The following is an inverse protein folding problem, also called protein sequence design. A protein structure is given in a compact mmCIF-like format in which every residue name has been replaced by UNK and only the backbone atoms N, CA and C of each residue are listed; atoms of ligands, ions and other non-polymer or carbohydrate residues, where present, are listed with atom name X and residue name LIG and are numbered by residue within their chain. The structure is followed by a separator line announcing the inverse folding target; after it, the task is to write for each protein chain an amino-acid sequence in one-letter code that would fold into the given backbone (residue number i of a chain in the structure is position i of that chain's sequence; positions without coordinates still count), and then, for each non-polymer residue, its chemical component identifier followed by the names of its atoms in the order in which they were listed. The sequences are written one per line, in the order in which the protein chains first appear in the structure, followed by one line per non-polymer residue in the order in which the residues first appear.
data_IF_101639857719
#
_entry.id   IF_101639857719
#
_cell.length_a   1.000
_cell.length_b   1.000
_cell.length_c   1.000
_cell.angle_alpha   90.00
_cell.angle_beta   90.00
_cell.angle_gamma   90.00
#
_symmetry.space_group_name_H-M   'P 1'
#
loop_
_entity.id
_entity.type
_entity.pdbx_description
1 polymer ?
#
# COMPACT_ATOMS: atom_id res chain seq x y z
N UNK A 1 24.33 33.78 5.20
CA UNK A 1 23.10 34.81 4.91
C UNK A 1 22.41 35.10 4.10
N UNK A 2 23.11 34.23 2.58
CA UNK A 2 22.35 34.01 1.15
C UNK A 2 21.47 33.41 1.20
N UNK A 3 20.93 31.90 1.89
CA UNK A 3 20.22 31.42 1.41
C UNK A 3 18.52 31.50 1.85
N UNK A 4 18.42 32.29 3.01
CA UNK A 4 17.01 32.94 3.41
C UNK A 4 16.64 33.54 2.22
N UNK A 5 17.18 34.58 1.91
CA UNK A 5 17.04 35.55 0.15
C UNK A 5 16.44 34.51 -0.95
N UNK A 6 16.76 33.39 -1.25
CA UNK A 6 16.99 32.37 -2.20
C UNK A 6 15.68 31.79 -1.65
N UNK A 7 15.24 31.72 -0.79
CA UNK A 7 14.22 31.05 -0.37
C UNK A 7 12.81 31.94 -0.63
N UNK A 8 13.22 32.95 0.11
CA UNK A 8 11.95 34.08 -0.29
C UNK A 8 11.18 33.90 -1.25
N UNK A 9 12.12 34.34 -2.86
CA UNK A 9 11.89 34.40 -4.22
C UNK A 9 11.49 33.47 -4.69
N UNK A 10 11.20 31.94 -4.08
CA UNK A 10 10.79 30.47 -4.76
C UNK A 10 9.58 31.24 -4.92
N UNK A 11 9.00 30.71 -6.19
CA UNK A 11 7.36 30.50 -6.17
C UNK A 11 6.85 29.66 -5.57
N UNK A 12 6.19 29.76 -4.33
CA UNK A 12 5.23 28.82 -3.91
C UNK A 12 4.53 27.68 -5.12
N UNK A 13 5.24 26.16 -5.04
CA UNK A 13 3.95 25.48 -5.95
C UNK A 13 2.67 25.51 -5.77
N UNK A 14 1.36 26.08 -6.72
CA UNK A 14 -0.04 25.56 -5.72
C UNK A 14 -0.32 23.78 -6.48
N UNK A 15 -0.93 23.13 -5.41
CA UNK A 15 -1.54 21.79 -6.26
C UNK A 15 -2.96 22.06 -6.34
N UNK A 16 -3.48 22.31 -7.39
CA UNK A 16 -4.71 22.69 -7.53
C UNK A 16 -5.84 21.49 -7.44
N UNK A 17 -6.24 21.08 -6.54
CA UNK A 17 -7.61 19.98 -6.44
C UNK A 17 -8.69 20.15 -7.45
N UNK A 18 -8.83 19.25 -7.65
CA UNK A 18 -10.73 19.76 -8.50
C UNK A 18 -11.54 19.30 -7.26
N UNK A 19 -12.90 20.30 -7.87
CA UNK A 19 -14.01 19.83 -6.85
C UNK A 19 -14.54 18.43 -6.63
N UNK A 20 -14.79 18.03 -5.93
CA UNK A 20 -15.03 16.10 -5.39
C UNK A 20 -16.44 16.43 -6.77
N UNK A 21 -16.91 15.66 -7.18
CA UNK A 21 -17.87 15.28 -7.84
C UNK A 21 -19.05 14.63 -6.39
N UNK A 22 -20.41 14.65 -6.86
CA UNK A 22 -21.35 14.22 -6.05
C UNK A 22 -21.43 12.67 -6.22
N UNK A 23 -21.72 12.07 -4.95
CA UNK A 23 -21.33 10.62 -4.46
C UNK A 23 -22.20 9.62 -5.72
N UNK A 24 -23.10 10.03 -6.69
CA UNK A 24 -23.73 9.39 -7.74
C UNK A 24 -22.90 9.76 -9.03
N UNK A 25 -21.88 10.06 -9.15
CA UNK A 25 -21.52 10.83 -10.53
C UNK A 25 -19.78 10.13 -10.34
N UNK A 26 -18.97 8.69 -11.49
CA UNK A 26 -17.67 9.01 -10.94
C UNK A 26 -17.21 9.74 -12.53
N UNK A 27 -15.69 9.89 -12.03
CA UNK A 27 -14.74 10.50 -13.07
C UNK A 27 -13.34 9.89 -13.01
N UNK A 28 -12.72 9.64 -13.66
CA UNK A 28 -11.38 8.94 -13.59
C UNK A 28 -10.49 9.78 -12.99
N UNK A 29 -10.85 11.26 -12.82
CA UNK A 29 -9.92 12.01 -12.05
C UNK A 29 -10.40 12.45 -11.01
N UNK A 30 -11.67 12.35 -10.97
CA UNK A 30 -12.50 12.69 -9.55
C UNK A 30 -12.19 10.94 -8.27
N UNK A 31 -12.25 9.67 -9.09
CA UNK A 31 -11.99 8.65 -8.36
C UNK A 31 -10.26 8.09 -7.89
N UNK A 32 -9.54 9.12 -8.67
CA UNK A 32 -7.79 8.99 -8.33
C UNK A 32 -7.75 10.31 -6.76
N UNK A 33 -8.24 10.99 -7.07
CA UNK A 33 -8.26 12.20 -5.94
C UNK A 33 -9.21 11.75 -5.12
N UNK A 34 -10.14 11.28 -5.28
CA UNK A 34 -11.47 10.92 -4.24
C UNK A 34 -12.16 9.26 -3.73
N UNK A 35 -11.37 8.93 -3.37
CA UNK A 35 -11.69 7.44 -3.12
C UNK A 35 -12.86 6.81 -2.53
N UNK A 36 -13.58 6.65 -3.08
CA UNK A 36 -14.55 5.85 -2.18
C UNK A 36 -15.25 5.77 -0.20
N UNK A 37 -15.43 6.05 0.15
CA UNK A 37 -16.00 5.63 1.55
C UNK A 37 -15.65 4.10 1.94
N UNK A 38 -16.12 3.06 1.09
CA UNK A 38 -16.12 1.90 1.41
C UNK A 38 -14.47 1.08 1.69
N UNK A 39 -14.42 1.71 0.12
CA UNK A 39 -12.39 2.01 -0.05
C UNK A 39 -11.85 2.36 0.98
N UNK A 40 -11.49 3.23 1.23
CA UNK A 40 -11.10 4.21 2.78
C UNK A 40 -11.19 3.46 3.94
N UNK A 41 -12.16 3.03 4.39
CA UNK A 41 -12.58 1.95 5.34
C UNK A 41 -11.73 0.67 5.44
N UNK A 42 -11.53 0.04 4.07
CA UNK A 42 -10.85 -1.16 3.70
C UNK A 42 -9.81 -0.69 4.68
N UNK A 43 -8.94 -0.20 3.50
CA UNK A 43 -7.47 0.16 3.92
C UNK A 43 -7.36 0.83 5.08
N UNK A 44 -8.30 1.21 5.67
CA UNK A 44 -8.05 1.54 7.44
C UNK A 44 -7.60 0.57 8.36
N UNK A 45 -8.96 -0.49 7.99
CA UNK A 45 -8.95 -1.76 8.70
C UNK A 45 -7.50 -2.29 8.27
N UNK A 46 -7.32 -2.52 7.08
CA UNK A 46 -5.78 -3.39 6.72
C UNK A 46 -4.76 -2.67 7.22
N UNK A 47 -4.56 -1.68 7.64
CA UNK A 47 -3.33 -0.78 8.52
C UNK A 47 -3.55 -0.99 10.07
N UNK A 48 -4.53 -1.35 10.28
CA UNK A 48 -5.34 -1.48 11.64
C UNK A 48 -4.79 -3.44 12.11
N UNK A 49 -5.06 -3.48 11.17
CA UNK A 49 -4.65 -5.40 11.12
C UNK A 49 -3.04 -5.68 11.02
N UNK A 50 -2.87 -4.68 10.08
CA UNK A 50 -1.23 -5.09 10.43
C UNK A 50 -0.34 -4.24 11.33
N UNK A 51 -0.66 -3.02 11.71
CA UNK A 51 -0.11 -2.83 13.15
C UNK A 51 0.01 -3.83 14.21
N UNK A 52 1.41 -3.87 14.99
CA UNK A 52 1.71 -4.97 15.57
C UNK A 52 1.29 -6.05 15.03
N UNK A 53 0.90 -6.40 13.74
CA UNK A 53 0.50 -7.85 13.13
C UNK A 53 -0.49 -8.69 14.04
N UNK A 54 -1.57 -7.76 14.61
CA UNK A 54 -2.50 -8.11 15.55
C UNK A 54 -3.14 -9.48 14.45
N UNK A 55 -3.55 -8.74 12.94
CA UNK A 55 -4.67 -10.20 12.28
C UNK A 55 -3.97 -9.97 10.62
N UNK A 56 -2.54 -10.41 10.42
CA UNK A 56 -1.97 -10.93 9.44
C UNK A 56 -2.87 -11.10 8.25
N UNK A 57 -3.56 -12.47 8.97
CA UNK A 57 -4.46 -13.19 7.93
C UNK A 57 -5.48 -12.62 7.19
N UNK A 58 -6.06 -11.56 7.96
CA UNK A 58 -7.32 -10.23 7.32
C UNK A 58 -6.69 -9.72 6.87
N UNK A 59 -5.28 -8.74 6.90
CA UNK A 59 -4.84 -8.16 6.20
C UNK A 59 -4.87 -8.80 4.54
N UNK A 60 -4.26 -9.62 4.69
CA UNK A 60 -3.93 -10.64 3.48
C UNK A 60 -4.99 -10.17 2.57
N UNK A 61 -6.09 -10.99 3.07
CA UNK A 61 -7.68 -10.89 2.67
C UNK A 61 -8.11 -9.97 1.73
N UNK A 62 -8.14 -8.95 2.80
CA UNK A 62 -8.72 -7.42 2.47
C UNK A 62 -7.26 -7.04 0.82
N UNK A 63 -6.01 -7.06 1.39
CA UNK A 63 -5.21 -7.16 -0.08
C UNK A 63 -5.70 -7.33 -0.90
N UNK A 64 -5.67 -8.87 -0.84
CA UNK A 64 -6.41 -9.56 -2.37
C UNK A 64 -7.35 -9.13 -2.84
N UNK A 65 -8.38 -8.57 -2.19
CA UNK A 65 -9.84 -7.90 -2.79
C UNK A 65 -9.07 -6.96 -3.34
N UNK A 66 -8.84 -6.01 -2.78
CA UNK A 66 -8.41 -4.99 -3.27
C UNK A 66 -7.74 -5.10 -4.74
N UNK A 67 -6.68 -6.06 -4.38
CA UNK A 67 -6.00 -6.40 -5.95
C UNK A 67 -6.68 -6.81 -7.05
N UNK A 68 -8.12 -7.33 -6.53
CA UNK A 68 -8.87 -7.68 -7.79
C UNK A 68 -10.27 -6.21 -7.98
N UNK A 69 -10.02 -5.26 -7.29
CA UNK A 69 -10.80 -4.40 -7.53
C UNK A 69 -10.33 -3.71 -8.92
N UNK A 70 -11.05 -2.44 -9.74
CA UNK A 70 -10.26 -1.69 -10.76
C UNK A 70 -9.65 -0.53 -9.64
N UNK A 71 -10.03 -0.30 -8.84
CA UNK A 71 -9.41 0.76 -7.72
C UNK A 71 -7.95 0.23 -7.06
N UNK A 72 -7.61 -0.94 -7.41
CA UNK A 72 -6.57 -1.56 -6.85
C UNK A 72 -5.47 -0.88 -7.07
N UNK A 73 -5.09 -0.66 -8.03
CA UNK A 73 -3.42 0.16 -9.00
C UNK A 73 -3.46 1.64 -8.54
N UNK A 74 -4.59 2.41 -8.08
CA UNK A 74 -4.82 3.39 -8.02
C UNK A 74 -3.99 3.21 -5.94
N UNK A 75 -4.79 2.34 -5.49
CA UNK A 75 -4.94 2.67 -4.19
C UNK A 75 -3.55 1.69 -4.00
N UNK A 76 -3.06 0.80 -4.29
CA UNK A 76 -2.23 -0.32 -3.71
C UNK A 76 -0.95 0.32 -3.88
N UNK A 77 -0.36 1.07 -2.97
CA UNK A 77 0.90 1.54 -3.32
C UNK A 77 1.91 1.15 -3.03
N UNK A 78 2.98 0.97 -3.30
CA UNK A 78 4.44 0.49 -2.99
C UNK A 78 4.73 -0.02 -1.36
N UNK A 79 4.25 1.04 -1.01
CA UNK A 79 4.36 1.36 1.13
C UNK A 79 3.40 -0.27 1.26
N UNK A 80 2.18 -0.18 0.78
CA UNK A 80 1.13 -1.29 1.71
C UNK A 80 2.03 -2.48 1.34
N UNK A 81 2.64 -2.71 -0.70
CA UNK A 81 3.17 -4.09 -0.28
C UNK A 81 4.41 -4.44 0.61
N UNK A 82 4.98 -3.59 0.63
CA UNK A 82 6.69 -3.58 1.41
C UNK A 82 5.97 -3.79 3.08
N UNK A 83 4.88 -3.15 3.80
CA UNK A 83 4.12 -3.66 4.79
C UNK A 83 3.91 -5.00 4.64
N UNK A 84 3.18 -5.26 3.84
CA UNK A 84 2.86 -7.14 3.86
C UNK A 84 3.83 -7.84 3.89
N UNK A 85 4.98 -7.40 2.97
CA UNK A 85 6.15 -8.26 2.77
C UNK A 85 6.92 -8.39 4.14
N UNK A 86 6.64 -7.12 4.57
CA UNK A 86 7.65 -7.10 6.38
C UNK A 86 6.97 -8.23 7.40
N UNK A 87 5.42 -7.42 6.78
CA UNK A 87 4.34 -8.65 7.90
C UNK A 87 4.58 -10.42 7.63
N UNK A 88 4.92 -10.70 6.49
CA UNK A 88 4.78 -12.11 6.25
C UNK A 88 6.04 -12.62 6.83
N UNK A 89 7.44 -11.98 6.48
CA UNK A 89 8.30 -12.44 7.27
C UNK A 89 8.36 -12.38 9.05
N UNK A 90 7.51 -11.19 9.55
CA UNK A 90 7.32 -11.17 10.94
C UNK A 90 6.57 -12.61 11.27
N UNK A 91 5.81 -13.11 10.26
CA UNK A 91 4.98 -13.81 10.71
C UNK A 91 5.97 -15.32 10.77
N UNK A 92 6.86 -15.44 9.90
CA UNK A 92 7.37 -16.26 9.97
C UNK A 92 8.81 -16.41 10.78
N UNK A 93 8.89 -15.63 11.52
CA UNK A 93 9.42 -15.53 13.11
C UNK A 93 8.76 -15.62 13.94
N UNK A 94 7.58 -15.47 14.51
CA UNK A 94 6.74 -15.69 14.99
C UNK A 94 6.05 -17.01 15.41
N UNK A 95 6.32 -17.76 14.23
CA UNK A 95 5.85 -19.06 13.91
C UNK A 95 6.61 -20.36 13.70
N UNK A 96 8.03 -19.78 14.45
CA UNK A 96 9.10 -20.83 15.20
C UNK A 96 8.66 -22.42 15.68
N UNK A 97 7.63 -22.45 16.05
CA UNK A 97 7.32 -23.94 16.96
C UNK A 97 6.16 -24.97 15.67
N UNK A 98 5.83 -24.20 14.52
CA UNK A 98 5.11 -24.78 13.60
C UNK A 98 5.61 -24.76 12.17
N UNK A 99 6.44 -25.45 11.60
CA UNK A 99 7.50 -25.43 10.12
C UNK A 99 6.66 -25.11 9.14
N UNK A 100 5.50 -26.16 9.38
CA UNK A 100 4.43 -26.24 7.94
C UNK A 100 3.61 -24.75 8.09
N UNK A 101 3.31 -23.89 9.37
CA UNK A 101 2.64 -22.70 8.95
C UNK A 101 3.62 -21.43 8.70
N UNK A 102 5.14 -21.34 9.66
CA UNK A 102 6.41 -21.10 8.67
C UNK A 102 6.58 -21.13 7.15
N UNK A 103 6.47 -21.91 6.47
CA UNK A 103 6.18 -22.24 4.88
C UNK A 103 5.30 -21.40 4.29
N UNK A 104 4.13 -21.44 4.25
CA UNK A 104 3.09 -21.27 3.79
C UNK A 104 3.23 -19.34 3.80
N UNK A 105 3.46 -18.94 5.07
CA UNK A 105 4.00 -17.57 4.95
C UNK A 105 5.51 -16.58 4.08
N UNK A 106 6.01 -17.85 4.04
CA UNK A 106 7.69 -17.59 3.32
C UNK A 106 7.31 -17.85 1.67
N UNK A 107 5.80 -18.78 1.43
CA UNK A 107 5.59 -18.75 0.05
C UNK A 107 4.93 -17.27 -0.57
N UNK A 108 3.96 -17.58 0.56
CA UNK A 108 3.25 -16.01 0.09
C UNK A 108 4.52 -14.65 -0.08
N UNK A 109 5.20 -14.77 1.02
CA UNK A 109 5.86 -13.45 0.74
C UNK A 109 6.62 -13.79 -0.52
N UNK A 110 7.81 -14.77 -1.06
CA UNK A 110 8.02 -14.75 -2.12
C UNK A 110 6.94 -14.72 -3.55
N UNK A 111 6.02 -15.18 -3.67
CA UNK A 111 5.19 -15.35 -4.55
C UNK A 111 5.05 -13.17 -4.41
N UNK A 112 4.57 -12.79 -3.42
CA UNK A 112 4.23 -11.49 -3.74
C UNK A 112 5.83 -10.48 -4.13
N UNK A 113 6.88 -10.65 -2.97
CA UNK A 113 8.03 -10.11 -3.78
C UNK A 113 8.14 -10.34 -5.13
N UNK A 114 8.28 -11.50 -5.78
CA UNK A 114 8.67 -12.00 -7.37
C UNK A 114 7.08 -10.61 -8.66
N UNK A 115 6.15 -11.04 -7.66
CA UNK A 115 5.23 -9.67 -8.50
C UNK A 115 5.48 -8.69 -8.23
N UNK A 116 6.27 -8.16 -7.69
CA UNK A 116 6.74 -6.29 -7.04
C UNK A 116 7.59 -6.47 -8.22
N UNK A 117 8.41 -7.49 -8.04
CA UNK A 117 10.06 -7.54 -8.84
C UNK A 117 9.61 -7.50 -10.59
N UNK A 118 8.83 -8.18 -10.90
CA UNK A 118 8.70 -8.44 -12.26
C UNK A 118 7.27 -7.81 -13.19
N UNK A 119 7.61 -6.22 -11.97
CA UNK A 119 6.46 -5.06 -12.97
C UNK A 119 5.60 -5.40 -13.63
N UNK A 120 4.36 -6.15 -12.84
CA UNK A 120 2.97 -6.07 -13.96
C UNK A 120 2.15 -5.06 -13.51
N UNK A 121 2.10 -3.64 -13.18
CA UNK A 121 1.73 -2.53 -12.49
C UNK A 121 2.31 -1.07 -12.75
N UNK A 122 1.43 -0.28 -11.66
CA UNK A 122 1.59 1.14 -11.30
C UNK A 122 3.19 0.64 -9.95
N UNK A 123 3.17 -0.60 -9.54
CA UNK A 123 4.29 -0.74 -8.27
C UNK A 123 5.68 -1.31 -8.73
N UNK A 124 6.36 -0.06 -7.83
CA UNK A 124 7.70 -0.31 -8.40
C UNK A 124 8.85 -0.70 -7.01
N UNK A 125 9.80 -1.53 -6.99
CA UNK A 125 10.60 -1.83 -6.03
C UNK A 125 11.24 -0.96 -5.51
N UNK A 126 11.14 -1.05 -4.20
CA UNK A 126 11.73 0.53 -3.81
C UNK A 126 13.19 0.04 -2.90
N UNK A 127 14.35 1.11 -2.59
CA UNK A 127 15.50 0.46 -1.64
C UNK A 127 14.93 0.01 -0.62
N UNK A 128 13.70 0.42 -0.04
CA UNK A 128 13.07 -0.60 1.63
C UNK A 128 12.41 -2.12 0.54
N UNK A 129 12.19 -2.36 -0.26
CA UNK A 129 11.37 -3.75 -0.33
C UNK A 129 12.65 -4.39 -0.69
N UNK A 130 13.74 -4.18 -0.98
CA UNK A 130 15.10 -5.16 -0.90
C UNK A 130 15.44 -5.30 0.46
N UNK A 131 15.26 -4.14 1.46
CA UNK A 131 15.23 -3.89 2.83
C UNK A 131 14.82 -4.68 4.07
N UNK A 132 13.95 -4.85 3.34
CA UNK A 132 12.65 -6.06 4.46
C UNK A 132 13.21 -7.87 4.53
#
# INVERSE_FOLDING_TARGET
YNEMEGFLRRRTSYTILPTPLPSDQSGTLNDFYFTDSPTQDLLSVMDACLHNLYDVPRAKGIFERLRQSEKGDIILDTRVYNSLLYAYLAMVASSQDLPAQAGIWLEDFWQLFGEVESQPGNVRPTANTYAV
#
